data_IF_979173161701
#
_entry.id   IF_979173161701
#
_cell.length_a   1.000
_cell.length_b   1.000
_cell.length_c   1.000
_cell.angle_alpha   90.00
_cell.angle_beta   90.00
_cell.angle_gamma   90.00
#
_symmetry.space_group_name_H-M   'P 1'
#
loop_
_entity.id
_entity.type
_entity.pdbx_description
1 polymer ?
#
# COMPACT_ATOMS: atom_id res chain seq x y z
N UNK A 1 16.11 -15.36 14.07
CA UNK A 1 14.84 -15.49 14.10
C UNK A 1 14.23 -14.80 13.26
N UNK A 2 13.81 -15.35 11.55
CA UNK A 2 13.02 -15.15 10.56
C UNK A 2 12.42 -13.79 10.70
N UNK A 3 12.67 -12.92 10.11
CA UNK A 3 12.01 -11.67 10.05
C UNK A 3 10.63 -11.90 9.02
N UNK A 4 9.42 -11.87 9.26
CA UNK A 4 8.68 -12.04 8.47
C UNK A 4 7.99 -10.85 7.82
N UNK A 5 8.52 -11.12 6.31
CA UNK A 5 8.07 -9.80 5.50
C UNK A 5 6.48 -9.56 5.02
N UNK A 6 6.16 -8.05 5.43
CA UNK A 6 4.46 -8.02 5.29
C UNK A 6 5.26 -7.37 3.79
N UNK A 7 4.45 -6.93 2.36
CA UNK A 7 5.01 -6.38 1.17
C UNK A 7 4.53 -5.45 0.68
N UNK A 8 4.34 -4.67 2.00
CA UNK A 8 4.07 -3.14 2.63
C UNK A 8 3.91 -2.07 1.95
N UNK A 9 5.39 -1.96 0.62
CA UNK A 9 5.86 -0.68 0.40
C UNK A 9 6.30 0.40 1.03
N UNK A 10 6.47 0.33 2.32
CA UNK A 10 7.11 1.31 3.11
C UNK A 10 6.37 1.02 4.58
N UNK A 11 6.92 1.86 5.73
CA UNK A 11 6.98 1.01 7.06
C UNK A 11 5.37 1.92 7.51
N UNK A 12 4.96 2.81 6.70
CA UNK A 12 3.73 3.99 7.14
C UNK A 12 2.52 3.20 7.02
N UNK A 13 1.75 2.46 6.04
CA UNK A 13 0.95 1.92 5.54
C UNK A 13 0.77 0.90 6.63
N UNK A 14 -1.16 0.37 6.55
CA UNK A 14 -1.70 -0.57 7.30
C UNK A 14 -1.49 -1.46 6.73
N UNK A 15 -1.06 -2.87 6.92
CA UNK A 15 -1.28 -4.00 6.07
C UNK A 15 -2.67 -3.84 5.89
N UNK A 16 -2.68 -5.16 4.23
CA UNK A 16 -3.99 -5.81 3.98
C UNK A 16 -4.15 -6.87 4.62
N UNK A 17 -5.64 -7.33 4.48
CA UNK A 17 -5.52 -8.81 4.15
C UNK A 17 -4.66 -9.49 3.07
N UNK A 18 -4.49 -8.30 1.68
CA UNK A 18 -3.86 -9.14 0.11
C UNK A 18 -2.38 -9.09 0.55
N UNK A 19 -1.64 -8.10 1.36
CA UNK A 19 -0.50 -8.24 2.14
C UNK A 19 -0.07 -9.35 2.67
N UNK A 20 -1.30 -10.07 3.37
CA UNK A 20 -0.51 -10.95 4.16
C UNK A 20 -0.75 -12.71 2.76
N UNK A 21 -2.02 -12.07 2.34
CA UNK A 21 -2.30 -13.37 1.35
C UNK A 21 -0.96 -13.27 0.35
N UNK A 22 -0.57 -12.47 -0.24
CA UNK A 22 1.01 -12.23 -0.97
C UNK A 22 2.20 -12.70 -0.66
N UNK A 23 2.00 -12.42 1.05
CA UNK A 23 3.21 -13.08 1.72
C UNK A 23 3.17 -14.43 1.99
N UNK A 24 1.96 -14.90 2.02
CA UNK A 24 1.68 -16.47 2.01
C UNK A 24 2.13 -16.99 0.34
N UNK A 25 2.12 -16.70 -0.16
CA UNK A 25 2.25 -17.01 -2.21
C UNK A 25 3.90 -16.90 -1.71
N UNK A 26 4.51 -15.53 -1.61
CA UNK A 26 6.17 -15.46 -1.76
C UNK A 26 6.87 -16.06 -0.90
N UNK A 27 6.66 -16.41 0.72
CA UNK A 27 7.50 -16.56 1.61
C UNK A 27 7.01 -17.99 2.14
N UNK A 28 6.07 -18.87 1.83
CA UNK A 28 5.55 -20.49 2.32
C UNK A 28 5.21 -20.48 1.05
N UNK A 29 5.19 -20.50 -0.21
CA UNK A 29 5.14 -21.13 -1.16
C UNK A 29 3.69 -21.87 -1.69
N UNK A 30 2.53 -21.50 -1.33
CA UNK A 30 1.07 -21.01 -1.46
C UNK A 30 0.61 -20.90 -3.04
N UNK A 31 -0.10 -21.99 -3.53
CA UNK A 31 -0.08 -21.90 -4.79
C UNK A 31 -1.31 -20.64 -5.31
N UNK A 32 -1.38 -20.02 -5.82
CA UNK A 32 -1.61 -19.09 -6.47
C UNK A 32 -1.88 -18.80 -8.07
N UNK A 33 -3.00 -18.53 -8.67
CA UNK A 33 -3.06 -18.45 -10.43
C UNK A 33 -2.55 -16.85 -10.60
N UNK A 34 -2.67 -16.86 -11.81
CA UNK A 34 -1.46 -15.70 -12.25
C UNK A 34 -2.26 -14.67 -12.05
N UNK A 35 -3.88 -15.19 -11.95
CA UNK A 35 -5.04 -13.79 -12.45
C UNK A 35 -5.38 -13.44 -10.49
N UNK A 36 -5.20 -14.65 -9.35
CA UNK A 36 -5.44 -14.46 -8.68
C UNK A 36 -3.94 -13.40 -7.94
N UNK A 37 -2.38 -13.76 -8.55
CA UNK A 37 -1.76 -12.69 -7.76
C UNK A 37 -1.99 -11.24 -8.21
N UNK A 38 -2.49 -11.22 -9.50
CA UNK A 38 -3.19 -9.90 -10.29
C UNK A 38 -4.03 -8.83 -9.84
N UNK A 39 -4.88 -9.82 -8.80
CA UNK A 39 -6.68 -9.55 -8.06
C UNK A 39 -5.46 -8.82 -6.85
N UNK A 40 -4.63 -9.45 -6.15
CA UNK A 40 -3.97 -9.29 -4.94
C UNK A 40 -3.07 -7.89 -5.03
N UNK A 41 -2.20 -7.58 -6.25
CA UNK A 41 -1.87 -6.49 -6.64
C UNK A 41 -2.77 -5.00 -6.65
N UNK A 42 -3.95 -5.61 -7.86
CA UNK A 42 -4.93 -4.60 -7.95
C UNK A 42 -5.77 -3.52 -6.34
N UNK A 43 -5.69 -4.75 -6.08
CA UNK A 43 -6.62 -4.64 -4.64
C UNK A 43 -5.37 -3.92 -3.32
N UNK A 44 -4.34 -4.30 -3.69
CA UNK A 44 -3.17 -3.27 -2.75
C UNK A 44 -2.99 -2.17 -3.19
N UNK A 45 -3.33 -2.02 -4.60
CA UNK A 45 -2.61 -0.46 -4.80
C UNK A 45 -4.01 0.29 -4.41
N UNK A 46 -5.33 -0.30 -4.63
CA UNK A 46 -6.77 0.65 -4.05
C UNK A 46 -6.94 0.76 -2.67
N UNK A 47 -5.98 -0.06 -1.96
CA UNK A 47 -5.87 0.22 -0.70
C UNK A 47 -4.82 1.26 -0.16
N UNK A 48 -3.86 1.51 -0.75
CA UNK A 48 -2.86 2.42 -0.47
C UNK A 48 -3.37 3.35 -0.89
N UNK A 49 -4.31 3.39 -1.98
CA UNK A 49 -5.00 4.68 -2.20
C UNK A 49 -6.11 5.30 -1.07
N UNK A 50 -6.78 4.40 -0.70
CA UNK A 50 -7.94 4.93 0.09
C UNK A 50 -7.21 5.13 1.81
N UNK A 51 -6.14 5.05 2.19
CA UNK A 51 -4.90 5.23 3.26
C UNK A 51 -4.12 6.31 2.74
N UNK A 52 -3.67 6.98 1.78
CA UNK A 52 -3.29 8.02 1.40
C UNK A 52 -4.07 9.04 1.29
N UNK A 53 -5.53 9.02 1.11
CA UNK A 53 -6.56 9.79 0.70
C UNK A 53 -7.00 10.21 2.22
N UNK A 54 -7.08 9.29 3.06
CA UNK A 54 -7.89 9.08 4.87
C UNK A 54 -6.36 10.22 5.20
N UNK A 55 -5.03 9.89 5.01
CA UNK A 55 -3.83 10.29 5.55
C UNK A 55 -3.96 12.10 5.41
N UNK A 56 -4.00 11.89 3.76
CA UNK A 56 -4.14 13.46 3.34
C UNK A 56 -5.54 14.59 3.88
N UNK A 57 -6.53 13.79 4.21
CA UNK A 57 -7.79 14.64 5.51
C UNK A 57 -7.73 14.71 6.51
N UNK A 58 -6.56 13.85 7.34
CA UNK A 58 -6.06 14.01 8.50
C UNK A 58 -5.16 15.07 8.64
N UNK A 59 -4.54 15.87 7.69
CA UNK A 59 -3.32 16.56 7.76
C UNK A 59 -3.12 16.87 6.69
N UNK A 60 -4.07 18.09 5.98
CA UNK A 60 -4.03 18.61 4.92
C UNK A 60 -3.31 19.58 4.25
N UNK A 61 -2.69 20.07 5.59
CA UNK A 61 -1.94 21.12 4.99
C UNK A 61 -0.60 20.89 4.98
N UNK A 62 0.10 19.50 5.67
CA UNK A 62 1.51 19.05 5.23
C UNK A 62 1.22 18.10 3.94
N UNK A 63 -0.08 17.81 3.40
CA UNK A 63 -0.27 17.02 2.00
C UNK A 63 -0.14 18.53 1.03
N UNK A 64 -0.84 19.62 1.40
CA UNK A 64 -0.74 20.72 0.43
C UNK A 64 1.02 21.36 0.55
N UNK A 65 1.36 21.30 1.38
CA UNK A 65 2.86 21.88 1.49
C UNK A 65 4.01 20.67 0.37
N UNK A 66 3.40 19.47 0.83
CA UNK A 66 4.36 18.23 -0.30
C UNK A 66 3.70 18.42 -1.60
N UNK A 67 2.62 18.81 -1.72
CA UNK A 67 2.84 19.37 -3.69
C UNK A 67 3.47 20.53 -4.11
N UNK A 68 2.95 21.31 -2.77
CA UNK A 68 3.68 23.12 -3.39
C UNK A 68 5.55 22.61 -3.32
N UNK A 69 5.86 22.25 -2.60
CA UNK A 69 7.70 21.59 -3.22
C UNK A 69 7.96 20.68 -4.46
N UNK A 70 7.04 20.22 -4.81
CA UNK A 70 6.94 19.61 -5.97
C UNK A 70 6.20 20.25 -7.45
N UNK A 71 6.16 21.88 -7.18
CA UNK A 71 5.51 22.61 -8.05
C UNK A 71 4.11 22.34 -8.16
N UNK A 72 3.10 21.87 -7.34
CA UNK A 72 1.99 21.86 -7.66
C UNK A 72 1.62 22.99 -7.01
N UNK A 73 0.28 23.15 -7.73
CA UNK A 73 -0.49 24.59 -7.09
C UNK A 73 -2.08 23.61 -6.98
N UNK A 74 -2.61 24.25 -5.29
CA UNK A 74 -3.69 23.82 -4.58
C UNK A 74 -4.31 25.01 -4.70
N UNK A 75 -5.61 24.79 -5.51
CA UNK A 75 -6.63 26.27 -5.19
C UNK A 75 -8.12 25.47 -5.45
#
# INVERSE_FOLDING_TARGET
>A
MSELHLPLGGPRFRPCLEDVLEMLVNEFGVECTPEGLTALRDAREQWRGVQLATATRDAPEHAIRALAELGYSVS
#
